data_IF_318200205547
#
_entry.id   IF_318200205547
#
_cell.length_a   1.000
_cell.length_b   1.000
_cell.length_c   1.000
_cell.angle_alpha   90.00
_cell.angle_beta   90.00
_cell.angle_gamma   90.00
#
_symmetry.space_group_name_H-M   'P 1'
#
loop_
_entity.id
_entity.type
_entity.pdbx_description
1 polymer ?
#
# COMPACT_ATOMS: atom_id res chain seq x y z
N UNK A 1 -15.97 -16.97 8.57
CA UNK A 1 -14.74 -17.26 7.72
C UNK A 1 -14.09 -16.23 7.36
N UNK A 2 -13.70 -15.11 7.40
CA UNK A 2 -12.93 -14.23 7.05
C UNK A 2 -11.25 -14.40 7.02
N UNK A 3 -10.85 -15.41 7.75
CA UNK A 3 -10.13 -15.81 8.49
C UNK A 3 -8.43 -16.12 7.73
N UNK A 4 -8.60 -16.61 6.20
CA UNK A 4 -8.22 -17.13 5.62
C UNK A 4 -7.61 -16.37 4.33
N UNK A 5 -8.08 -14.93 4.36
CA UNK A 5 -7.65 -14.58 3.02
C UNK A 5 -6.53 -13.71 3.37
N UNK A 6 -6.04 -13.49 4.48
CA UNK A 6 -4.56 -12.84 4.70
C UNK A 6 -3.61 -13.21 5.32
N UNK A 7 -2.86 -14.66 5.83
CA UNK A 7 -1.54 -15.04 6.08
C UNK A 7 -0.29 -14.84 5.25
N UNK A 8 -1.03 -15.00 4.05
CA UNK A 8 0.03 -14.61 3.27
C UNK A 8 0.70 -13.24 2.35
N UNK A 9 -0.81 -13.02 2.03
CA UNK A 9 -1.31 -11.57 1.64
C UNK A 9 -0.61 -10.41 2.59
N UNK A 10 -0.82 -10.63 4.34
CA UNK A 10 -0.13 -9.61 5.03
C UNK A 10 1.46 -9.65 4.87
N UNK A 11 2.02 -11.04 4.70
CA UNK A 11 3.44 -11.31 4.97
C UNK A 11 4.06 -10.19 3.19
N UNK A 12 3.45 -9.63 2.17
CA UNK A 12 3.48 -9.06 1.70
C UNK A 12 3.37 -7.43 1.52
N UNK A 13 2.71 -7.03 2.61
CA UNK A 13 2.22 -5.96 3.35
C UNK A 13 3.40 -5.58 4.39
N UNK A 14 3.58 -4.14 3.98
CA UNK A 14 4.30 -3.67 5.34
C UNK A 14 3.49 -2.45 6.50
N UNK A 15 3.88 -3.55 7.46
CA UNK A 15 3.13 -2.63 8.49
C UNK A 15 4.33 -0.94 8.76
N UNK A 16 3.31 -0.38 9.06
CA UNK A 16 3.41 1.07 8.99
C UNK A 16 3.41 1.95 10.61
N UNK A 17 2.34 1.32 10.79
CA UNK A 17 1.93 1.38 12.73
C UNK A 17 0.81 0.80 13.60
N UNK A 18 0.28 1.23 14.53
CA UNK A 18 -0.02 0.90 15.44
C UNK A 18 -1.58 2.03 16.30
N UNK A 19 -2.35 2.27 15.76
CA UNK A 19 -3.48 3.25 15.76
C UNK A 19 -4.81 3.43 16.56
N UNK A 20 -4.71 4.62 17.20
CA UNK A 20 -6.53 4.07 17.30
C UNK A 20 -7.19 5.13 17.02
N UNK A 21 -8.52 4.58 16.14
CA UNK A 21 -10.02 5.81 15.71
C UNK A 21 -10.65 6.06 16.51
N UNK A 22 -11.25 7.21 15.92
CA UNK A 22 -12.15 8.07 17.16
C UNK A 22 -13.55 6.55 17.08
N UNK A 23 -13.93 5.81 18.18
CA UNK A 23 -15.27 5.34 17.88
C UNK A 23 -14.87 3.59 18.21
N UNK A 24 -13.23 3.06 17.88
CA UNK A 24 -13.05 2.12 18.15
C UNK A 24 -11.91 2.07 19.35
N UNK A 25 -12.48 0.99 19.93
CA UNK A 25 -12.24 0.37 21.13
C UNK A 25 -10.53 0.14 21.40
N UNK A 26 -10.21 -1.01 20.17
CA UNK A 26 -9.35 -1.38 20.29
C UNK A 26 -8.09 -0.78 18.92
N UNK A 27 -6.84 -1.02 19.33
CA UNK A 27 -6.08 -0.37 18.28
C UNK A 27 -5.91 -1.14 17.57
N UNK A 28 -5.61 -0.37 16.20
CA UNK A 28 -5.52 -1.09 14.43
C UNK A 28 -4.09 -1.17 14.42
N UNK A 29 -3.39 -2.35 13.17
CA UNK A 29 -2.27 -2.41 13.06
C UNK A 29 -2.63 -1.53 11.91
N UNK A 30 -1.72 -0.37 11.25
CA UNK A 30 -1.73 0.04 9.37
C UNK A 30 -0.89 -0.82 8.85
N UNK A 31 -1.66 -1.11 7.59
CA UNK A 31 -0.18 -1.34 6.32
C UNK A 31 -0.52 -1.03 4.83
N UNK A 32 0.54 -1.34 4.60
CA UNK A 32 0.44 -0.08 3.34
C UNK A 32 1.01 -1.09 2.11
N UNK A 33 0.81 -0.82 0.55
CA UNK A 33 1.26 -1.57 -0.14
C UNK A 33 1.70 -0.16 -1.05
N UNK A 34 3.48 -0.51 -1.19
CA UNK A 34 3.84 0.51 -1.64
C UNK A 34 4.39 0.34 -3.00
N UNK A 35 3.92 2.01 -3.39
CA UNK A 35 3.45 1.97 -5.25
C UNK A 35 4.70 2.95 -5.77
N UNK A 36 4.75 2.51 -7.06
CA UNK A 36 5.49 4.01 -7.88
C UNK A 36 4.40 4.22 -8.99
N UNK A 37 3.91 5.25 -8.80
CA UNK A 37 3.13 5.74 -9.85
C UNK A 37 3.55 6.22 -11.65
N UNK A 38 4.73 6.66 -11.35
CA UNK A 38 6.15 7.32 -12.00
C UNK A 38 6.31 6.64 -13.29
N UNK A 39 6.02 5.00 -12.76
CA UNK A 39 6.24 3.42 -14.04
C UNK A 39 5.26 3.22 -14.56
N UNK A 40 3.82 3.94 -14.44
CA UNK A 40 2.92 3.91 -15.01
C UNK A 40 3.15 4.52 -16.56
N UNK A 41 3.48 3.71 -17.75
CA UNK A 41 3.50 4.73 -19.14
C UNK A 41 2.15 5.24 -19.70
N UNK A 42 1.67 6.07 -19.45
CA UNK A 42 0.89 6.04 -20.71
C UNK A 42 0.68 5.75 -21.37
N UNK A 43 -0.05 4.62 -22.17
CA UNK A 43 0.13 4.32 -23.41
C UNK A 43 -0.43 5.42 -23.93
N UNK A 44 0.47 6.38 -25.00
CA UNK A 44 0.17 6.92 -25.93
C UNK A 44 0.39 5.69 -26.93
N UNK A 45 -1.34 5.44 -27.12
CA UNK A 45 -1.78 4.96 -28.26
C UNK A 45 -1.41 5.88 -29.28
N UNK A 46 0.01 6.12 -29.88
CA UNK A 46 0.65 6.33 -31.11
C UNK A 46 0.33 4.89 -32.23
N UNK A 47 -0.43 5.17 -32.53
CA UNK A 47 -1.79 4.71 -33.51
C UNK A 47 -1.12 5.13 -35.00
N UNK A 48 0.13 4.28 -35.79
CA UNK A 48 -0.10 5.07 -36.77
C UNK A 48 -1.13 5.40 -37.64
N UNK A 49 -1.61 6.58 -38.16
CA UNK A 49 -2.91 6.65 -38.42
C UNK A 49 -2.51 6.62 -40.28
N UNK A 50 -3.00 5.25 -40.47
CA UNK A 50 -2.92 4.35 -41.65
C UNK A 50 -4.56 4.28 -41.71
N UNK A 51 -4.78 4.84 -42.62
CA UNK A 51 -6.50 5.43 -42.96
C UNK A 51 -7.39 3.84 -42.82
N UNK A 52 -7.74 3.13 -42.02
CA UNK A 52 -9.44 2.36 -42.42
C UNK A 52 -11.02 3.54 -42.20
N UNK A 53 -11.80 2.71 -42.43
CA UNK A 53 -13.18 3.69 -43.22
C UNK A 53 -13.84 3.81 -41.65
N UNK A 54 -14.18 5.33 -41.34
CA UNK A 54 -14.71 5.53 -40.29
C UNK A 54 -16.10 4.48 -39.46
N UNK A 55 -16.97 3.95 -40.20
CA UNK A 55 -17.54 3.01 -40.18
C UNK A 55 -17.19 1.75 -38.35
N UNK A 56 -15.87 0.86 -38.96
CA UNK A 56 -16.16 -0.18 -37.89
C UNK A 56 -15.42 0.74 -36.75
N UNK A 57 -14.83 1.60 -36.47
CA UNK A 57 -14.78 2.32 -35.03
C UNK A 57 -15.47 2.12 -34.08
N UNK A 58 -16.41 2.58 -34.38
CA UNK A 58 -18.44 2.87 -33.82
C UNK A 58 -18.50 1.32 -32.90
N UNK A 59 -18.78 0.44 -34.23
CA UNK A 59 -18.73 -0.73 -34.01
C UNK A 59 -18.14 -1.28 -33.16
N UNK A 60 -16.87 -1.21 -33.14
CA UNK A 60 -15.76 -1.85 -32.35
C UNK A 60 -15.87 -1.47 -30.83
N UNK A 61 -15.95 -0.03 -30.58
CA UNK A 61 -16.46 0.94 -29.63
C UNK A 61 -17.51 0.12 -29.08
N UNK A 62 -18.23 0.02 -29.44
CA UNK A 62 -19.81 -0.48 -28.66
C UNK A 62 -19.60 -2.08 -28.49
N UNK A 63 -18.67 -2.96 -29.57
CA UNK A 63 -18.12 -4.46 -29.15
C UNK A 63 -17.22 -4.30 -27.81
N UNK A 64 -16.41 -3.25 -27.69
CA UNK A 64 -15.81 -3.23 -26.62
C UNK A 64 -16.16 -2.94 -25.24
N UNK A 65 -16.90 -1.83 -25.61
CA UNK A 65 -18.36 -1.76 -24.40
C UNK A 65 -19.05 -2.76 -23.83
N UNK A 66 -20.06 -3.54 -24.86
CA UNK A 66 -20.74 -4.84 -24.42
C UNK A 66 -19.53 -5.45 -23.46
N UNK A 67 -18.52 -6.02 -24.65
CA UNK A 67 -17.72 -6.56 -23.55
C UNK A 67 -17.05 -6.04 -22.36
N UNK A 68 -17.08 -4.76 -21.76
CA UNK A 68 -16.51 -4.36 -20.43
C UNK A 68 -17.68 -4.61 -19.74
N UNK A 69 -18.94 -4.37 -19.96
CA UNK A 69 -19.91 -4.39 -19.42
C UNK A 69 -20.68 -5.74 -18.59
N UNK A 70 -20.27 -6.90 -20.27
CA UNK A 70 -20.68 -8.01 -19.63
C UNK A 70 -19.45 -8.64 -18.38
N UNK A 71 -18.29 -8.40 -18.61
CA UNK A 71 -17.14 -8.54 -17.74
C UNK A 71 -17.26 -7.70 -16.33
N UNK A 72 -18.21 -6.69 -16.43
CA UNK A 72 -18.04 -5.90 -15.29
C UNK A 72 -18.98 -6.37 -14.57
N UNK A 73 -20.39 -7.34 -15.44
CA UNK A 73 -21.06 -7.73 -14.87
C UNK A 73 -20.69 -9.01 -13.59
N UNK A 74 -20.36 -9.92 -14.62
CA UNK A 74 -19.75 -11.14 -13.79
C UNK A 74 -18.66 -10.58 -12.81
N UNK A 75 -17.97 -10.10 -12.97
CA UNK A 75 -16.81 -10.01 -12.12
C UNK A 75 -17.88 -9.77 -10.74
N UNK A 76 -18.77 -8.30 -10.78
CA UNK A 76 -19.42 -8.16 -9.48
C UNK A 76 -20.09 -9.34 -9.19
N UNK A 77 -20.65 -10.77 -9.65
CA UNK A 77 -21.05 -12.12 -8.92
C UNK A 77 -19.99 -12.69 -8.94
N UNK A 78 -19.10 -12.45 -8.98
CA UNK A 78 -17.32 -13.41 -8.40
C UNK A 78 -17.15 -12.40 -6.99
N UNK A 79 -17.30 -11.21 -6.82
CA UNK A 79 -17.09 -10.39 -5.69
C UNK A 79 -18.28 -10.86 -4.82
N UNK A 80 -19.72 -11.05 -5.41
CA UNK A 80 -20.63 -11.17 -4.29
C UNK A 80 -20.61 -12.87 -3.48
N UNK A 81 -20.06 -13.67 -4.51
CA UNK A 81 -20.38 -15.21 -3.94
C UNK A 81 -18.96 -15.32 -3.50
N UNK A 82 -18.32 -14.67 -2.98
CA UNK A 82 -16.82 -14.64 -1.74
C UNK A 82 -16.11 -15.94 -2.81
N UNK A 83 -15.87 -16.00 -3.80
CA UNK A 83 -15.08 -17.18 -4.46
C UNK A 83 -14.38 -16.26 -5.08
N UNK A 84 -14.40 -15.12 -5.11
CA UNK A 84 -13.03 -14.23 -5.60
C UNK A 84 -11.68 -13.95 -4.95
N UNK A 85 -11.02 -14.74 -5.62
CA UNK A 85 -9.50 -15.09 -4.43
C UNK A 85 -8.72 -13.77 -4.76
N UNK A 86 -9.43 -12.33 -4.31
CA UNK A 86 -8.22 -11.24 -4.05
C UNK A 86 -6.83 -11.21 -4.34
N UNK A 87 -6.06 -11.73 -3.16
CA UNK A 87 -5.10 -11.97 -3.21
C UNK A 87 -4.36 -12.72 -4.85
N UNK A 88 -4.96 -13.99 -5.19
CA UNK A 88 -4.35 -14.92 -6.08
C UNK A 88 -4.20 -13.34 -7.52
N UNK A 89 -5.18 -12.56 -7.91
CA UNK A 89 -5.80 -11.59 -8.92
C UNK A 89 -4.35 -10.39 -8.33
N UNK A 90 -4.14 -10.14 -7.85
CA UNK A 90 -3.46 -9.26 -7.32
C UNK A 90 -2.10 -9.78 -7.20
N UNK A 91 -1.20 -11.27 -6.94
CA UNK A 91 -0.38 -11.72 -7.33
C UNK A 91 0.18 -12.24 -8.65
N UNK A 92 -1.28 -12.12 -9.91
CA UNK A 92 -0.85 -12.70 -11.21
C UNK A 92 -1.01 -11.54 -11.87
N UNK A 93 -1.44 -10.18 -11.29
CA UNK A 93 -1.48 -9.17 -12.24
C UNK A 93 -0.22 -8.59 -12.31
N UNK A 94 0.56 -8.43 -14.03
CA UNK A 94 1.74 -7.98 -14.50
C UNK A 94 2.00 -6.40 -14.10
N UNK A 95 0.87 -5.28 -14.00
CA UNK A 95 0.68 -4.00 -13.97
C UNK A 95 1.10 -3.63 -12.39
N UNK A 96 0.49 -4.68 -11.52
CA UNK A 96 0.62 -4.14 -10.25
C UNK A 96 1.96 -4.57 -9.83
N UNK A 97 2.65 -5.55 -10.02
CA UNK A 97 4.05 -6.20 -9.81
C UNK A 97 4.78 -5.13 -10.47
N UNK A 98 4.82 -4.27 -11.63
CA UNK A 98 5.30 -3.25 -12.50
C UNK A 98 5.46 -2.54 -11.57
N UNK A 99 4.48 -1.80 -11.06
CA UNK A 99 4.39 -0.51 -10.09
C UNK A 99 4.91 -0.94 -9.09
N UNK A 100 4.57 -1.79 -8.56
CA UNK A 100 4.98 -1.95 -6.94
C UNK A 100 6.81 -1.57 -6.67
N UNK A 101 6.84 -1.03 -5.55
CA UNK A 101 8.40 -0.70 -5.01
C UNK A 101 9.01 -1.90 -4.43
N UNK A 102 9.91 -1.97 -4.67
CA UNK A 102 11.01 -3.61 -3.90
C UNK A 102 11.96 -2.15 -3.24
N UNK A 103 11.31 -2.25 -2.28
CA UNK A 103 12.61 -1.51 -0.94
C UNK A 103 13.76 -3.46 -0.68
N UNK A 104 14.89 -2.91 -0.55
CA UNK A 104 16.22 -4.14 -0.29
C UNK A 104 15.59 -4.17 1.29
N UNK A 105 15.77 -5.81 1.16
CA UNK A 105 14.83 -6.83 2.27
C UNK A 105 15.57 -6.37 3.84
N UNK A 106 16.49 -6.12 3.79
CA UNK A 106 17.47 -5.47 5.09
C UNK A 106 16.58 -4.71 5.49
N UNK A 107 16.48 -3.41 4.74
CA UNK A 107 15.72 -2.08 4.96
C UNK A 107 14.37 -2.35 5.77
N UNK A 108 13.59 -3.02 5.20
CA UNK A 108 12.42 -3.55 5.56
C UNK A 108 12.46 -4.01 6.63
N UNK A 109 13.36 -4.73 7.03
CA UNK A 109 13.58 -5.50 8.48
C UNK A 109 14.57 -4.57 9.48
N UNK A 110 15.12 -3.72 9.15
CA UNK A 110 15.23 -2.59 10.16
C UNK A 110 14.14 -1.24 10.59
N UNK A 111 13.38 -1.24 9.17
CA UNK A 111 12.04 -0.33 9.74
C UNK A 111 11.67 -1.52 10.41
N UNK A 112 11.34 -2.42 10.45
CA UNK A 112 10.42 -3.11 10.94
C UNK A 112 10.70 -3.56 12.18
N UNK A 113 12.12 -3.29 12.71
CA UNK A 113 12.63 -3.25 13.70
C UNK A 113 12.59 -1.82 14.89
N UNK A 114 12.56 -0.86 14.13
CA UNK A 114 12.59 0.67 14.53
C UNK A 114 11.03 0.69 14.92
N UNK A 115 9.79 0.00 14.09
CA UNK A 115 8.60 0.37 14.74
C UNK A 115 8.15 -0.41 15.59
N UNK A 116 8.72 -1.62 15.58
CA UNK A 116 8.52 -2.20 16.85
C UNK A 116 9.06 -1.81 18.09
N UNK A 117 10.40 -1.19 17.96
CA UNK A 117 10.97 -0.30 19.00
C UNK A 117 9.60 1.02 19.60
N UNK A 118 9.53 1.69 18.57
CA UNK A 118 8.67 2.39 18.93
C UNK A 118 7.10 2.13 20.04
N UNK A 119 6.62 1.29 19.30
CA UNK A 119 5.89 0.41 19.71
C UNK A 119 5.72 0.26 21.40
N UNK A 120 6.56 -0.38 21.42
CA UNK A 120 7.13 -0.32 23.49
C UNK A 120 7.59 0.23 23.85
N UNK A 121 7.88 1.15 23.42
CA UNK A 121 8.40 2.80 23.84
C UNK A 121 9.82 3.24 24.33
N UNK A 122 10.74 2.41 22.98
CA UNK A 122 11.73 2.14 23.21
C UNK A 122 12.07 3.19 22.24
N UNK A 123 11.73 4.56 22.47
CA UNK A 123 11.70 5.83 20.97
C UNK A 123 13.19 5.97 20.62
N UNK A 124 14.13 6.14 21.87
CA UNK A 124 15.70 6.00 21.60
C UNK A 124 16.27 5.54 20.51
N UNK A 125 15.76 3.99 20.75
CA UNK A 125 16.06 2.84 20.15
C UNK A 125 15.59 2.63 18.25
N UNK A 126 14.04 3.11 18.35
CA UNK A 126 13.83 4.07 17.11
C UNK A 126 14.65 4.91 16.48
N UNK A 127 14.70 6.09 16.99
CA UNK A 127 15.47 6.73 16.77
C UNK A 127 16.73 6.44 15.94
N UNK A 128 17.53 5.56 16.36
CA UNK A 128 19.02 5.14 16.25
C UNK A 128 18.78 4.61 15.06
N UNK A 129 17.63 3.54 14.91
CA UNK A 129 17.44 2.88 13.67
C UNK A 129 17.07 3.76 12.43
N UNK A 130 16.01 3.96 12.76
CA UNK A 130 15.48 5.49 11.53
C UNK A 130 16.56 6.44 10.95
N UNK A 131 17.37 7.17 12.07
CA UNK A 131 18.48 7.72 11.80
C UNK A 131 19.26 7.24 10.22
N UNK A 132 19.80 5.70 11.29
CA UNK A 132 20.78 4.69 9.92
C UNK A 132 20.06 4.38 8.72
N UNK A 133 18.98 4.57 8.81
CA UNK A 133 18.13 4.22 7.72
C UNK A 133 17.86 5.04 6.87
N UNK A 134 18.02 6.49 7.21
CA UNK A 134 17.72 7.97 6.79
C UNK A 134 18.98 7.93 5.87
N UNK A 135 20.19 8.02 6.52
CA UNK A 135 21.27 8.57 6.27
C UNK A 135 22.54 7.31 4.97
N UNK A 136 22.19 5.97 5.64
CA UNK A 136 22.46 5.11 4.80
C UNK A 136 21.63 4.44 3.01
N UNK A 137 20.85 5.48 2.87
CA UNK A 137 19.64 4.59 2.12
C UNK A 137 19.52 5.76 0.91
N UNK A 138 19.43 5.33 -0.86
CA UNK A 138 19.58 7.02 -1.73
C UNK A 138 18.17 7.29 -2.00
N UNK A 139 17.12 6.57 -1.82
CA UNK A 139 16.00 6.61 -1.75
C UNK A 139 15.02 7.32 -0.89
N UNK A 140 13.57 7.94 -0.76
CA UNK A 140 12.84 8.76 0.27
C UNK A 140 11.90 7.71 0.26
N UNK A 141 11.46 7.48 1.74
CA UNK A 141 10.50 7.03 2.31
C UNK A 141 9.83 7.73 3.16
N UNK A 142 8.41 8.43 2.63
CA UNK A 142 7.07 8.99 3.25
C UNK A 142 7.23 8.63 4.53
N UNK A 143 7.07 7.10 4.94
CA UNK A 143 6.57 6.74 5.92
C UNK A 143 7.55 6.35 7.19
N UNK A 144 8.89 6.34 6.34
CA UNK A 144 9.70 6.74 7.61
C UNK A 144 9.87 8.15 7.87
N UNK A 145 9.59 8.98 7.11
CA UNK A 145 9.34 10.34 7.71
C UNK A 145 8.41 10.92 8.31
N UNK A 146 7.57 10.24 8.24
CA UNK A 146 6.33 10.39 8.88
C UNK A 146 6.27 9.86 10.34
N UNK A 147 7.20 8.48 10.91
CA UNK A 147 7.31 7.96 11.81
C UNK A 147 8.39 9.07 12.58
N UNK A 148 9.86 9.38 11.92
CA UNK A 148 10.71 9.76 12.29
C UNK A 148 9.84 11.55 13.16
N UNK A 149 9.39 11.91 12.15
CA UNK A 149 8.74 13.34 12.61
C UNK A 149 7.71 13.44 13.69
N UNK A 150 6.81 11.99 13.75
CA UNK A 150 6.17 12.07 14.96
C UNK A 150 7.24 11.96 16.53
N UNK A 151 8.08 11.12 16.00
CA UNK A 151 8.90 10.68 17.30
C UNK A 151 10.20 12.41 17.46
N UNK A 152 10.29 13.04 16.83
CA UNK A 152 10.77 14.70 16.94
C UNK A 152 9.86 15.50 17.29
N UNK A 153 8.86 15.54 17.29
CA UNK A 153 7.54 15.79 17.86
C UNK A 153 7.79 15.99 19.33
N UNK A 154 7.90 14.57 20.03
CA UNK A 154 8.05 14.38 21.73
C UNK A 154 9.87 14.51 21.95
N UNK A 155 10.02 14.98 21.13
CA UNK A 155 12.45 14.88 21.48
C UNK A 155 12.30 13.68 21.35
N UNK A 156 12.15 12.77 20.85
CA UNK A 156 12.30 11.11 20.59
C UNK A 156 12.34 10.16 22.01
N UNK A 157 11.80 11.00 23.07
CA UNK A 157 11.35 10.51 24.27
C UNK A 157 9.98 10.04 24.28
N UNK A 158 9.57 8.89 24.36
CA UNK A 158 8.18 7.93 24.59
C UNK A 158 7.38 8.74 26.06
N UNK A 159 6.41 9.17 25.99
CA UNK A 159 5.45 9.48 27.05
C UNK A 159 5.81 8.76 28.30
N UNK A 160 5.53 8.95 29.09
CA UNK A 160 4.92 7.95 30.47
C UNK A 160 3.97 7.33 30.78
N UNK A 161 2.81 7.61 29.53
CA UNK A 161 1.07 6.84 29.17
C UNK A 161 1.40 6.43 28.35
N UNK A 162 2.77 5.63 27.47
CA UNK A 162 2.71 5.21 26.19
C UNK A 162 2.34 4.01 26.19
N UNK A 163 0.97 3.58 25.52
CA UNK A 163 0.45 2.62 25.52
C UNK A 163 0.85 1.68 23.99
N UNK A 164 1.71 2.21 23.31
CA UNK A 164 2.49 1.23 22.00
C UNK A 164 1.54 1.59 20.70
N UNK A 165 0.49 2.92 20.57
CA UNK A 165 -0.38 3.59 19.57
C UNK A 165 -0.28 4.78 20.00
N UNK A 166 -0.93 5.23 18.93
CA UNK A 166 -0.78 6.80 18.55
C UNK A 166 -2.74 7.05 18.40
N UNK A 167 -3.25 8.15 18.66
CA UNK A 167 -4.16 8.33 17.75
C UNK A 167 -4.14 9.14 16.06
N UNK A 168 -4.98 8.31 15.63
CA UNK A 168 -4.75 8.56 14.25
C UNK A 168 -6.01 10.30 14.40
N UNK A 169 -4.71 11.23 13.99
CA UNK A 169 -5.69 12.35 13.53
C UNK A 169 -5.63 12.67 11.85
N UNK A 170 -6.99 12.41 11.69
CA UNK A 170 -7.34 12.49 10.22
C UNK A 170 -7.26 14.42 10.43
N UNK A 171 -6.30 14.72 9.55
CA UNK A 171 -6.58 16.51 9.07
C UNK A 171 -8.15 16.44 8.35
N UNK A 172 -8.74 17.42 9.03
CA UNK A 172 -10.22 18.08 9.07
C UNK A 172 -9.86 18.55 7.50
#
# INVERSE_FOLDING_TARGET
MLWALFKNFKNSLRKIDRVTLKGCRNPLNLYTFDICLNKITKKVNMENFDAKPHFDVKLLKVFDDIKKKAERKKRKKEVLNLSYNLYEEYAKNDDIKFIKIHYPKDYLEQFKIALESYLIGKWNESKNILEYLKRNNIFEDEILNQLWNFLSMNNFIAPSDWCGYRKFLQKS
#
